data_IF_112580243022
#
_entry.id   IF_112580243022
#
_cell.length_a   1.000
_cell.length_b   1.000
_cell.length_c   1.000
_cell.angle_alpha   90.00
_cell.angle_beta   90.00
_cell.angle_gamma   90.00
#
_symmetry.space_group_name_H-M   'P 1'
#
loop_
_entity.id
_entity.type
_entity.pdbx_description
1 polymer ?
#
# COMPACT_ATOMS: atom_id res chain seq x y z
N UNK A 1 46.79 -28.32 50.13
CA UNK A 1 46.89 -27.59 49.58
C UNK A 1 46.38 -27.84 48.01
N UNK A 2 46.73 -28.28 47.71
CA UNK A 2 46.91 -28.57 45.74
C UNK A 2 45.66 -28.85 45.11
N UNK A 3 44.77 -29.82 45.70
CA UNK A 3 43.62 -29.98 45.61
C UNK A 3 42.56 -28.56 45.13
N UNK A 4 42.14 -27.80 45.30
CA UNK A 4 41.08 -26.55 44.91
C UNK A 4 41.45 -25.84 43.97
N UNK A 5 43.09 -25.55 42.97
CA UNK A 5 43.24 -25.54 41.88
C UNK A 5 42.78 -26.55 40.99
N UNK A 6 42.28 -27.85 41.17
CA UNK A 6 41.93 -28.69 39.97
C UNK A 6 40.32 -28.42 39.94
N UNK A 7 39.66 -28.11 41.34
CA UNK A 7 38.34 -27.64 40.90
C UNK A 7 37.87 -26.57 40.01
N UNK A 8 38.86 -25.51 40.04
CA UNK A 8 39.12 -24.34 39.23
C UNK A 8 39.01 -24.59 37.79
N UNK A 9 39.79 -25.94 36.94
CA UNK A 9 39.70 -26.17 35.84
C UNK A 9 38.78 -26.31 35.53
N UNK A 10 37.19 -27.14 35.71
CA UNK A 10 35.92 -27.44 35.66
C UNK A 10 35.09 -26.07 35.69
N UNK A 11 36.10 -24.54 35.27
CA UNK A 11 35.20 -23.02 35.29
C UNK A 11 35.41 -22.67 34.01
N UNK A 12 35.61 -23.33 32.77
CA UNK A 12 35.94 -22.52 31.51
C UNK A 12 35.84 -23.59 30.60
N UNK A 13 34.77 -24.01 30.70
CA UNK A 13 33.88 -24.93 29.51
C UNK A 13 32.30 -24.92 29.62
N UNK A 14 31.96 -23.52 29.49
CA UNK A 14 30.66 -22.86 29.67
C UNK A 14 30.17 -21.37 28.88
N UNK A 15 31.57 -21.30 27.81
CA UNK A 15 32.17 -20.23 27.16
C UNK A 15 31.38 -20.37 26.48
N UNK A 16 31.12 -21.43 25.09
CA UNK A 16 31.05 -21.55 24.12
C UNK A 16 29.86 -22.07 23.60
N UNK A 17 28.55 -21.28 23.35
CA UNK A 17 27.37 -21.43 22.37
C UNK A 17 26.32 -20.37 23.46
N UNK A 18 26.62 -19.72 23.99
CA UNK A 18 25.88 -18.47 24.58
C UNK A 18 25.17 -17.73 22.92
N UNK A 19 24.30 -18.04 22.27
CA UNK A 19 23.75 -17.28 21.57
C UNK A 19 23.49 -16.08 21.19
N UNK A 20 22.97 -15.14 20.28
CA UNK A 20 22.88 -13.86 20.18
C UNK A 20 22.78 -13.01 21.35
N UNK A 21 23.46 -12.01 21.61
CA UNK A 21 23.28 -11.08 22.45
C UNK A 21 21.68 -10.88 22.99
N UNK A 22 20.88 -10.58 24.04
CA UNK A 22 19.48 -10.71 23.97
C UNK A 22 19.17 -8.86 23.49
N UNK A 23 20.04 -8.26 23.45
CA UNK A 23 20.43 -6.63 23.36
C UNK A 23 20.06 -7.06 21.72
N UNK A 24 21.44 -7.30 20.94
CA UNK A 24 21.25 -7.64 19.82
C UNK A 24 20.13 -8.44 18.82
N UNK A 25 19.74 -9.39 20.32
CA UNK A 25 17.74 -9.82 18.75
C UNK A 25 16.61 -8.63 19.47
N UNK A 26 17.06 -7.81 20.42
CA UNK A 26 16.09 -6.75 20.44
C UNK A 26 15.96 -5.88 19.60
N UNK A 27 17.45 -5.29 19.29
CA UNK A 27 17.49 -4.05 18.37
C UNK A 27 17.24 -4.71 16.93
N UNK A 28 17.47 -5.63 16.55
CA UNK A 28 16.97 -6.47 15.20
C UNK A 28 15.76 -6.75 15.09
N UNK A 29 14.61 -7.10 16.24
CA UNK A 29 13.35 -7.34 16.40
C UNK A 29 12.99 -5.20 16.06
N UNK A 30 13.17 -4.32 16.69
CA UNK A 30 13.15 -3.08 16.50
C UNK A 30 13.16 -2.64 15.28
N UNK A 31 14.40 -3.17 14.46
CA UNK A 31 14.66 -2.65 13.05
C UNK A 31 13.66 -2.94 12.37
N UNK A 32 13.10 -4.46 12.20
CA UNK A 32 12.28 -5.45 11.32
C UNK A 32 11.33 -4.96 11.84
N UNK A 33 10.58 -4.72 12.52
CA UNK A 33 9.53 -4.12 12.67
C UNK A 33 9.15 -2.48 11.95
N UNK A 34 10.36 -1.99 12.51
CA UNK A 34 10.66 -0.70 12.07
C UNK A 34 10.25 -0.58 10.28
N UNK A 35 10.88 -0.98 9.43
CA UNK A 35 11.39 -1.86 7.82
C UNK A 35 9.85 -2.12 7.58
N UNK A 36 9.17 -2.73 8.54
CA UNK A 36 7.49 -3.26 8.50
C UNK A 36 6.77 -2.32 8.26
N UNK A 37 6.51 -1.73 9.27
CA UNK A 37 5.94 -0.47 9.18
C UNK A 37 6.33 0.45 7.86
N UNK A 38 7.57 0.83 8.06
CA UNK A 38 7.81 1.91 6.72
C UNK A 38 7.74 1.45 5.24
N UNK A 39 7.25 -0.24 5.12
CA UNK A 39 6.76 -0.93 3.65
C UNK A 39 5.10 -0.35 3.81
N UNK A 40 4.39 -0.73 4.86
CA UNK A 40 2.96 -0.55 4.87
C UNK A 40 3.08 1.03 4.32
N UNK A 41 3.38 2.12 5.43
CA UNK A 41 3.20 3.63 5.05
C UNK A 41 3.66 3.79 3.14
N UNK A 42 4.45 3.31 2.98
CA UNK A 42 4.85 3.60 1.38
C UNK A 42 3.76 3.04 0.45
N UNK A 43 3.39 1.57 0.78
CA UNK A 43 2.25 1.15 -0.19
C UNK A 43 0.99 1.74 0.36
N UNK A 44 0.54 2.27 1.55
CA UNK A 44 -0.85 3.14 1.88
C UNK A 44 -0.44 4.38 0.77
N UNK A 45 0.69 5.28 1.10
CA UNK A 45 1.22 5.97 0.21
C UNK A 45 0.60 5.96 -1.40
N UNK A 46 1.38 4.72 -1.76
CA UNK A 46 0.98 4.67 -3.49
C UNK A 46 0.15 4.61 -3.75
N UNK A 47 -0.89 3.50 -2.80
CA UNK A 47 -2.54 3.51 -3.20
C UNK A 47 -3.23 4.58 -2.82
N UNK A 48 -2.65 5.41 -2.33
CA UNK A 48 -3.48 6.83 -2.37
C UNK A 48 -3.55 7.96 -3.42
N UNK A 49 -2.48 7.69 -3.97
CA UNK A 49 -1.80 8.68 -4.94
C UNK A 49 -2.27 8.38 -6.32
N UNK A 50 -2.30 6.74 -6.02
CA UNK A 50 -3.20 6.12 -7.36
C UNK A 50 -5.05 6.78 -7.11
N UNK A 51 -5.53 6.58 -6.28
CA UNK A 51 -6.61 7.19 -5.73
C UNK A 51 -7.32 8.68 -6.49
N UNK A 52 -6.16 9.05 -5.70
CA UNK A 52 -6.48 10.48 -5.98
C UNK A 52 -6.20 10.90 -7.77
N UNK A 53 -5.17 10.25 -8.59
CA UNK A 53 -5.12 10.38 -9.59
C UNK A 53 -6.11 9.60 -10.88
N UNK A 54 -6.89 8.48 -10.19
CA UNK A 54 -7.95 8.16 -10.49
C UNK A 54 -8.99 8.87 -10.47
N UNK A 55 -9.27 9.49 -9.15
CA UNK A 55 -10.03 10.89 -8.77
C UNK A 55 -10.59 11.67 -10.24
N UNK A 56 -9.05 12.01 -10.19
CA UNK A 56 -9.21 13.52 -11.12
C UNK A 56 -9.38 13.28 -12.44
N UNK A 57 -9.21 12.21 -13.09
CA UNK A 57 -9.77 11.56 -14.73
C UNK A 57 -10.80 11.32 -14.26
N UNK A 58 -11.85 10.52 -13.16
CA UNK A 58 -13.28 10.91 -12.97
C UNK A 58 -13.99 12.09 -12.94
N UNK A 59 -13.21 13.06 -12.69
CA UNK A 59 -13.94 14.11 -12.23
C UNK A 59 -14.87 14.88 -13.90
N UNK A 60 -13.97 14.53 -14.95
CA UNK A 60 -13.92 14.52 -16.19
C UNK A 60 -15.08 13.73 -16.62
N UNK A 61 -15.58 12.47 -16.39
CA UNK A 61 -16.85 12.01 -16.40
C UNK A 61 -18.01 12.66 -15.75
N UNK A 62 -17.72 13.06 -14.54
CA UNK A 62 -18.96 13.31 -13.97
C UNK A 62 -19.68 14.77 -14.59
N UNK A 63 -18.19 15.49 -15.15
CA UNK A 63 -18.33 17.22 -15.66
C UNK A 63 -19.54 16.91 -16.90
N UNK A 64 -18.98 15.69 -17.67
CA UNK A 64 -19.72 15.42 -19.29
C UNK A 64 -20.99 14.56 -18.76
N UNK A 65 -21.14 13.83 -17.81
CA UNK A 65 -22.55 12.94 -17.59
C UNK A 65 -23.41 14.15 -17.01
N UNK A 66 -23.04 15.71 -16.49
CA UNK A 66 -23.90 16.24 -15.52
C UNK A 66 -24.51 17.86 -16.58
N UNK A 67 -23.21 17.41 -17.77
CA UNK A 67 -23.59 18.48 -18.50
C UNK A 67 -25.15 17.81 -19.81
N UNK A 68 -24.77 16.59 -20.26
CA UNK A 68 -25.83 15.31 -20.47
C UNK A 68 -27.14 15.49 -19.97
N UNK A 69 -27.20 15.30 -18.71
CA UNK A 69 -28.26 15.60 -17.46
C UNK A 69 -28.75 16.59 -17.78
N UNK A 70 -28.06 18.15 -17.96
CA UNK A 70 -28.66 19.64 -17.80
C UNK A 70 -29.71 19.56 -19.36
N UNK A 71 -29.03 18.86 -20.35
CA UNK A 71 -29.12 18.94 -21.92
C UNK A 71 -30.42 18.18 -21.81
N UNK A 72 -30.78 16.90 -21.64
CA UNK A 72 -31.90 16.35 -21.37
C UNK A 72 -32.98 16.64 -20.48
N UNK A 73 -33.11 17.19 -19.49
CA UNK A 73 -33.59 17.61 -18.39
C UNK A 73 -34.64 19.19 -18.76
N UNK A 74 -33.76 19.97 -19.59
CA UNK A 74 -33.95 21.55 -19.82
C UNK A 74 -34.53 22.27 -21.00
N UNK A 75 -33.76 20.81 -22.40
CA UNK A 75 -33.71 21.33 -23.28
C UNK A 75 -34.55 20.45 -24.49
N UNK A 76 -35.62 20.67 -25.64
CA UNK A 76 -36.28 19.40 -26.44
C UNK A 76 -34.35 19.01 -27.22
N UNK A 77 -35.16 17.55 -27.37
CA UNK A 77 -33.09 16.86 -27.73
C UNK A 77 -33.14 17.09 -28.92
N UNK A 78 -33.92 17.99 -30.08
CA UNK A 78 -33.52 17.68 -31.49
C UNK A 78 -33.24 19.23 -31.34
N UNK A 79 -33.14 20.44 -30.49
CA UNK A 79 -32.71 21.16 -30.53
C UNK A 79 -30.77 21.53 -30.36
N UNK A 80 -30.37 20.36 -29.62
CA UNK A 80 -29.19 19.94 -28.80
C UNK A 80 -28.73 18.70 -29.50
N UNK A 81 -29.25 18.09 -30.19
CA UNK A 81 -28.51 16.78 -30.87
C UNK A 81 -27.51 16.72 -31.20
N UNK A 82 -26.48 17.37 -32.08
CA UNK A 82 -25.25 17.40 -32.12
C UNK A 82 -24.06 17.47 -31.03
N UNK A 83 -24.56 18.70 -30.08
CA UNK A 83 -24.02 18.77 -28.98
C UNK A 83 -23.91 17.44 -28.08
N UNK A 84 -25.12 17.18 -27.80
CA UNK A 84 -25.32 15.67 -27.09
C UNK A 84 -24.49 14.91 -27.88
N UNK A 85 -24.48 14.24 -28.71
CA UNK A 85 -23.59 13.48 -29.35
C UNK A 85 -22.44 13.54 -29.37
N UNK A 86 -21.52 14.81 -29.32
CA UNK A 86 -20.43 14.80 -28.81
C UNK A 86 -20.11 14.89 -27.31
N UNK A 87 -20.94 15.47 -26.65
CA UNK A 87 -20.25 14.86 -25.61
C UNK A 87 -20.74 13.51 -25.30
N UNK A 88 -21.47 13.00 -25.38
CA UNK A 88 -21.50 11.18 -25.83
C UNK A 88 -20.54 10.59 -25.77
N UNK A 89 -19.86 11.18 -27.41
CA UNK A 89 -18.93 10.80 -27.91
C UNK A 89 -17.27 10.68 -26.77
N UNK A 90 -17.19 12.17 -26.07
CA UNK A 90 -16.17 12.15 -25.22
C UNK A 90 -16.32 11.84 -23.58
N UNK A 91 -17.56 11.20 -23.43
CA UNK A 91 -17.87 10.56 -22.11
C UNK A 91 -17.20 9.53 -22.22
N UNK A 92 -17.38 8.69 -23.73
CA UNK A 92 -16.63 7.42 -23.69
C UNK A 92 -14.83 7.64 -23.87
N UNK A 93 -14.61 8.45 -24.19
CA UNK A 93 -13.22 8.85 -24.23
C UNK A 93 -12.66 9.13 -22.55
N UNK A 94 -13.65 9.59 -21.75
CA UNK A 94 -13.18 9.96 -20.36
C UNK A 94 -13.45 8.78 -19.95
N UNK A 95 -13.98 7.97 -20.11
CA UNK A 95 -14.31 6.65 -19.53
C UNK A 95 -13.45 5.69 -19.55
N UNK A 96 -12.68 5.94 -20.49
CA UNK A 96 -11.89 4.76 -20.78
C UNK A 96 -10.56 5.61 -20.36
N UNK A 97 -9.94 6.52 -20.39
CA UNK A 97 -9.10 7.54 -19.99
C UNK A 97 -9.09 7.45 -17.82
N UNK A 98 -10.48 7.74 -17.38
CA UNK A 98 -10.41 6.94 -16.35
C UNK A 98 -10.16 5.04 -15.83
N UNK A 99 -10.75 4.25 -16.35
CA UNK A 99 -10.48 2.89 -16.59
C UNK A 99 -8.99 2.93 -16.82
N UNK A 100 -8.14 3.20 -17.73
CA UNK A 100 -6.88 3.42 -17.64
C UNK A 100 -6.16 2.90 -16.47
N UNK A 101 -6.23 3.38 -15.30
CA UNK A 101 -5.64 4.51 -14.31
C UNK A 101 -5.86 3.03 -13.22
N UNK A 102 -4.86 2.51 -13.07
CA UNK A 102 -4.86 1.30 -12.44
C UNK A 102 -4.35 1.98 -10.66
N UNK A 103 -5.16 1.28 -10.02
CA UNK A 103 -5.06 1.35 -8.14
C UNK A 103 -4.85 0.33 -7.68
N UNK A 104 -3.23 0.37 -7.58
CA UNK A 104 -3.03 -0.60 -6.62
C UNK A 104 -3.78 -1.23 -5.52
N UNK A 105 -4.53 -2.46 -5.57
CA UNK A 105 -5.13 -3.41 -4.35
C UNK A 105 -4.15 -3.92 -3.69
N UNK A 106 -4.35 -3.13 -2.15
CA UNK A 106 -3.46 -3.61 -1.54
C UNK A 106 -3.97 -4.68 -0.43
N UNK A 107 -3.68 -5.98 -0.18
CA UNK A 107 -3.84 -7.19 0.67
C UNK A 107 -3.24 -6.45 1.94
N UNK A 108 -4.39 -6.52 2.96
CA UNK A 108 -3.86 -5.80 4.17
C UNK A 108 -3.97 -6.99 5.02
N UNK A 109 -4.58 -7.95 4.48
CA UNK A 109 -4.26 -9.41 5.57
C UNK A 109 -2.92 -9.60 5.22
N UNK A 110 -2.73 -10.03 3.84
CA UNK A 110 -1.10 -10.40 3.84
C UNK A 110 0.14 -9.63 4.48
N UNK A 111 -0.50 -8.12 4.65
CA UNK A 111 0.31 -7.12 5.03
C UNK A 111 0.51 -7.33 6.79
N UNK A 112 -0.75 -7.58 7.24
CA UNK A 112 -0.93 -7.60 8.90
C UNK A 112 -0.21 -9.58 9.09
N UNK A 113 0.25 -10.30 8.44
CA UNK A 113 0.95 -11.43 8.69
C UNK A 113 2.46 -11.23 9.72
N UNK A 114 2.44 -11.72 10.65
CA UNK A 114 3.96 -11.27 11.48
C UNK A 114 4.83 -12.41 10.44
N UNK A 115 5.97 -11.51 9.94
CA UNK A 115 6.95 -12.04 9.97
C UNK A 115 7.50 -12.71 10.50
N UNK A 116 7.50 -13.18 11.70
CA UNK A 116 7.83 -14.01 12.66
C UNK A 116 9.17 -14.95 12.03
N UNK A 117 10.57 -14.35 12.64
CA UNK A 117 11.71 -15.40 12.05
C UNK A 117 11.38 -16.95 11.64
N UNK A 118 11.46 -17.24 10.18
CA UNK A 118 11.51 -18.55 10.17
C UNK A 118 12.44 -19.21 10.89
N UNK A 119 12.67 -20.70 11.12
CA UNK A 119 13.88 -21.24 12.46
C UNK A 119 15.02 -21.24 11.25
#
# INVERSE_FOLDING_TARGET
MENFIRDLKIKTLMAEDYGTPVEEVFDKCVEDMTEHYRAKLFMLKKQQDAEYKKFQEELEVWRIQGKLELINDLFNNDALKEEKEKLESALVLAQAKASDVYVPKIDWFVLNEPQMFRP
#
